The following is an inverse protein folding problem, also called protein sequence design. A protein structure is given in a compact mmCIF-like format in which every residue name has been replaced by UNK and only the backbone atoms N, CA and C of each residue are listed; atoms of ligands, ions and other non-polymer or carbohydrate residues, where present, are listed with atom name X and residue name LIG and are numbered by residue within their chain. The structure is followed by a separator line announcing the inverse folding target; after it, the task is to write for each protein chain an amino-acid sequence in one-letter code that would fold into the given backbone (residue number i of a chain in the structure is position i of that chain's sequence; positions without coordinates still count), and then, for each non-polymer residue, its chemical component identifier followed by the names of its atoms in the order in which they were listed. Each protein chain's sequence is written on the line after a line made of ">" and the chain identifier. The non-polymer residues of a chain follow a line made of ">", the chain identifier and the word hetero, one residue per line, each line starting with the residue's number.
data_IF_126787991161
#
_entry.id   IF_126787991161
#
_cell.length_a   1.000
_cell.length_b   1.000
_cell.length_c   1.000
_cell.angle_alpha   90.00
_cell.angle_beta   90.00
_cell.angle_gamma   90.00
#
_symmetry.space_group_name_H-M   'P 1'
#
loop_
_entity.id
_entity.type
_entity.pdbx_description
1 polymer ?
#
# COMPACT_ATOMS: atom_id res chain seq x y z
N UNK A 1 6.16 -68.45 -1.66
CA UNK A 1 5.68 -67.53 -2.67
C UNK A 1 4.14 -66.68 -2.59
N UNK A 2 4.44 -65.60 -2.00
CA UNK A 2 3.33 -64.62 -2.19
C UNK A 2 3.97 -63.43 -1.76
N UNK A 3 4.47 -62.38 -2.08
CA UNK A 3 4.58 -61.32 -1.62
C UNK A 3 3.45 -60.60 -1.37
N UNK A 4 3.28 -59.96 -0.72
CA UNK A 4 1.86 -59.12 -0.74
C UNK A 4 1.74 -57.72 -1.26
N UNK A 5 1.03 -57.24 -2.22
CA UNK A 5 0.78 -56.73 -3.20
C UNK A 5 0.06 -55.14 -2.21
N UNK A 6 -0.26 -55.58 -1.31
CA UNK A 6 -1.12 -54.36 -0.28
C UNK A 6 -0.48 -53.48 0.75
N UNK A 7 0.75 -53.28 0.80
CA UNK A 7 1.68 -52.58 1.04
C UNK A 7 2.75 -51.43 0.22
N UNK A 8 2.16 -51.20 -1.42
CA UNK A 8 2.55 -50.39 -1.99
C UNK A 8 0.75 -49.44 -2.26
N UNK A 9 -0.31 -50.04 -1.87
CA UNK A 9 -1.30 -49.20 -2.63
C UNK A 9 -1.24 -47.61 -0.81
N UNK A 10 -0.40 -48.58 0.03
CA UNK A 10 -0.63 -47.59 1.08
C UNK A 10 0.39 -46.26 1.25
N UNK A 11 1.39 -47.08 0.11
CA UNK A 11 2.91 -45.75 0.39
C UNK A 11 2.16 -45.15 -1.29
N UNK A 12 1.49 -45.37 -1.81
CA UNK A 12 1.16 -44.32 -2.71
C UNK A 12 0.01 -43.56 -2.18
N UNK A 13 -0.73 -43.63 -1.56
CA UNK A 13 -1.96 -42.86 -0.76
C UNK A 13 -1.47 -41.45 -0.16
N UNK A 14 -0.66 -42.17 0.98
CA UNK A 14 0.13 -41.17 1.57
C UNK A 14 1.23 -40.21 0.61
N UNK A 15 1.78 -40.25 -0.52
CA UNK A 15 2.64 -39.89 -1.11
C UNK A 15 1.77 -38.98 -1.82
N UNK A 16 0.32 -39.13 -2.54
CA UNK A 16 -0.98 -38.62 -3.32
C UNK A 16 -1.41 -37.46 -1.88
N UNK A 17 -1.37 -37.73 -0.48
CA UNK A 17 -2.05 -36.83 0.45
C UNK A 17 -0.76 -35.89 0.47
N UNK A 18 0.44 -36.48 0.73
CA UNK A 18 1.50 -35.28 0.90
C UNK A 18 1.31 -33.75 0.13
N UNK A 19 1.51 -34.53 -1.39
CA UNK A 19 1.38 -33.95 -2.62
C UNK A 19 0.29 -32.80 -3.00
N UNK A 20 -1.16 -33.45 -2.23
CA UNK A 20 -2.45 -32.40 -2.33
C UNK A 20 -1.99 -31.75 -1.02
N UNK A 21 -1.56 -31.74 0.06
CA UNK A 21 -1.13 -31.00 1.07
C UNK A 21 -0.28 -29.90 0.53
N UNK A 22 1.07 -30.03 0.20
CA UNK A 22 2.05 -29.23 -0.35
C UNK A 22 1.51 -28.11 -1.46
N UNK A 23 0.66 -28.56 -2.33
CA UNK A 23 0.34 -27.81 -3.17
C UNK A 23 -1.15 -26.67 -2.70
N UNK A 24 -1.82 -26.75 -1.64
CA UNK A 24 -2.45 -26.32 -0.83
C UNK A 24 -1.86 -25.19 -0.26
N UNK A 25 -0.82 -25.20 0.16
CA UNK A 25 0.33 -23.90 0.67
C UNK A 25 0.72 -23.15 -0.33
N UNK A 26 0.71 -23.54 -1.15
CA UNK A 26 1.79 -22.60 -2.67
C UNK A 26 0.71 -21.48 -2.82
N UNK A 27 -0.55 -22.07 -2.75
CA UNK A 27 -1.92 -21.03 -3.61
C UNK A 27 -2.03 -19.78 -2.43
N UNK A 28 -2.03 -20.40 -1.08
CA UNK A 28 -2.06 -19.16 -0.22
C UNK A 28 -1.30 -17.73 -0.36
N UNK A 29 0.00 -18.14 -0.64
CA UNK A 29 0.89 -16.63 -1.17
C UNK A 29 0.76 -16.57 -1.95
N UNK A 30 -0.48 -16.14 -2.55
CA UNK A 30 -0.98 -15.33 -4.66
C UNK A 30 -2.28 -14.64 -3.93
N UNK A 31 -2.85 -14.85 -2.46
CA UNK A 31 -4.17 -14.04 -2.64
C UNK A 31 -3.73 -12.51 -2.07
N UNK A 32 -3.83 -12.07 -2.97
CA UNK A 32 -3.18 -10.16 -3.07
C UNK A 32 -3.50 -9.81 -1.89
N UNK A 33 -2.55 -8.99 -1.03
CA UNK A 33 -1.82 -8.05 -0.29
C UNK A 33 -2.77 -6.75 -0.92
N UNK A 34 -3.99 -6.66 -0.29
CA UNK A 34 -4.10 -5.16 -0.86
C UNK A 34 -3.86 -4.14 0.02
N UNK A 35 -2.74 -3.48 -0.59
CA UNK A 35 -1.92 -2.50 0.04
C UNK A 35 -2.87 -1.25 0.20
N UNK A 36 -3.05 -0.85 1.71
CA UNK A 36 -3.56 0.50 1.62
C UNK A 36 -2.51 1.53 1.97
N UNK A 37 -2.97 2.33 0.46
CA UNK A 37 -1.98 3.47 -0.01
C UNK A 37 -2.86 4.35 0.58
N UNK A 38 -2.24 5.46 1.59
CA UNK A 38 -2.58 6.47 1.73
C UNK A 38 -2.39 7.41 0.57
N UNK A 39 -1.57 7.91 0.35
CA UNK A 39 -1.04 8.75 -0.98
C UNK A 39 0.45 8.27 -1.64
N UNK A 40 0.61 9.12 -2.57
CA UNK A 40 1.80 9.30 -3.35
C UNK A 40 2.91 9.81 -2.62
N UNK A 41 4.39 8.96 -3.41
CA UNK A 41 5.56 10.27 -3.20
C UNK A 41 6.54 9.83 -4.62
N UNK A 42 6.99 11.21 -4.90
CA UNK A 42 7.12 11.89 -6.31
C UNK A 42 9.12 12.20 -5.79
N UNK A 43 9.94 12.19 -6.21
CA UNK A 43 11.19 12.79 -6.44
C UNK A 43 11.26 13.99 -7.23
N UNK A 44 11.88 14.92 -6.36
CA UNK A 44 11.84 16.51 -7.32
C UNK A 44 12.72 17.37 -6.91
N UNK A 45 13.55 17.67 -8.04
CA UNK A 45 15.10 18.33 -8.16
C UNK A 45 14.78 19.83 -7.79
N UNK A 46 15.28 19.94 -6.77
CA UNK A 46 15.21 21.68 -5.85
C UNK A 46 16.54 22.25 -6.55
N UNK A 47 16.32 23.61 -7.91
CA UNK A 47 17.23 24.67 -8.26
C UNK A 47 17.58 25.00 -7.19
N UNK A 48 16.52 25.73 -6.63
CA UNK A 48 16.90 26.49 -4.97
C UNK A 48 18.41 26.13 -4.57
N UNK A 49 18.10 24.70 -3.91
CA UNK A 49 19.11 23.69 -2.99
C UNK A 49 20.01 23.24 -3.22
N UNK A 50 19.89 22.87 -5.03
CA UNK A 50 20.99 22.06 -5.38
C UNK A 50 20.64 20.10 -5.39
N UNK A 51 19.64 20.10 -4.81
CA UNK A 51 19.46 18.47 -4.32
C UNK A 51 18.02 17.79 -4.63
N UNK A 52 18.10 16.37 -4.20
CA UNK A 52 16.56 16.28 -4.65
C UNK A 52 15.95 16.18 -3.45
N UNK A 53 14.57 16.22 -3.59
CA UNK A 53 13.63 16.26 -2.73
C UNK A 53 12.28 15.08 -2.86
N UNK A 54 11.79 14.98 -1.59
CA UNK A 54 10.86 13.85 -1.93
C UNK A 54 9.52 14.49 -1.47
N UNK A 55 8.08 14.87 -2.02
CA UNK A 55 7.43 15.47 -1.94
C UNK A 55 6.19 14.15 -1.86
N UNK A 56 5.29 14.27 -0.58
CA UNK A 56 4.30 13.68 -0.62
C UNK A 56 2.71 13.91 -0.86
N UNK A 57 2.14 13.47 -1.94
CA UNK A 57 0.92 13.84 -2.23
C UNK A 57 -0.35 12.90 -1.81
N UNK A 58 -1.57 13.59 -1.32
CA UNK A 58 -2.99 12.98 -1.19
C UNK A 58 -4.07 13.97 -1.49
N UNK A 59 -4.62 13.15 -2.13
CA UNK A 59 -5.60 13.65 -3.11
C UNK A 59 -6.69 13.60 -2.62
N UNK A 60 -8.10 14.27 -1.70
CA UNK A 60 -8.94 13.90 -1.46
C UNK A 60 -9.92 14.12 -1.77
N UNK A 61 -9.95 15.11 -3.79
CA UNK A 61 -11.08 15.15 -4.27
C UNK A 61 -11.62 13.90 -5.05
N UNK A 62 -12.52 13.14 -5.60
CA UNK A 62 -13.13 12.19 -5.63
C UNK A 62 -12.89 12.15 -7.36
N UNK A 63 -12.51 13.12 -8.00
CA UNK A 63 -12.29 13.11 -9.71
C UNK A 63 -11.32 14.19 -10.09
N UNK A 64 -9.87 13.94 -9.58
CA UNK A 64 -8.50 14.53 -10.08
C UNK A 64 -9.36 15.11 -11.36
N UNK A 65 -10.10 15.07 -12.31
CA UNK A 65 -10.53 15.97 -13.60
C UNK A 65 -11.17 17.25 -13.59
N UNK A 66 -12.20 16.91 -12.22
CA UNK A 66 -13.16 18.06 -12.08
C UNK A 66 -12.20 19.61 -12.11
N UNK A 67 -12.58 20.75 -13.00
CA UNK A 67 -11.93 22.01 -13.26
C UNK A 67 -12.02 22.84 -11.59
N UNK A 68 -12.55 22.41 -10.70
CA UNK A 68 -12.63 22.66 -9.40
C UNK A 68 -11.55 23.53 -8.47
N UNK A 69 -11.65 24.07 -7.80
CA UNK A 69 -10.74 24.84 -7.31
C UNK A 69 -10.54 24.27 -5.72
N UNK A 70 -9.52 23.31 -5.27
CA UNK A 70 -9.24 23.13 -4.27
C UNK A 70 -8.95 23.59 -3.20
N UNK A 71 -8.30 23.71 -2.01
CA UNK A 71 -7.52 24.40 -0.85
C UNK A 71 -6.40 23.20 -0.97
N UNK A 72 -4.84 23.64 -0.88
CA UNK A 72 -3.69 23.03 -0.93
C UNK A 72 -2.94 23.25 0.66
N UNK A 73 -3.19 21.89 1.48
CA UNK A 73 -2.59 22.16 2.54
C UNK A 73 -0.70 22.11 2.47
N UNK A 74 -0.33 22.62 2.46
CA UNK A 74 1.65 22.47 2.38
C UNK A 74 1.91 22.00 3.79
N UNK A 75 2.25 20.34 4.27
CA UNK A 75 2.72 20.12 5.33
C UNK A 75 4.15 19.23 5.42
N UNK A 76 5.55 20.41 6.36
CA UNK A 76 6.89 20.03 6.27
C UNK A 76 6.92 18.82 7.52
N UNK A 77 7.93 18.43 7.30
CA UNK A 77 8.44 17.16 7.79
C UNK A 77 7.80 15.74 7.59
N UNK A 78 7.35 16.18 6.57
CA UNK A 78 6.30 14.76 6.11
C UNK A 78 6.75 13.26 6.15
N UNK A 79 7.62 13.26 5.95
CA UNK A 79 8.59 12.00 6.34
C UNK A 79 7.51 11.19 7.41
N UNK A 80 7.44 12.14 8.76
CA UNK A 80 6.58 11.34 10.13
C UNK A 80 5.08 11.76 9.94
N UNK A 81 4.65 12.93 9.54
CA UNK A 81 3.38 13.50 10.02
C UNK A 81 2.61 13.20 8.75
N UNK A 82 3.11 12.75 7.91
CA UNK A 82 2.11 13.04 6.41
C UNK A 82 0.84 12.11 6.28
N UNK A 83 1.19 10.66 7.17
CA UNK A 83 -0.42 9.71 7.60
C UNK A 83 -0.91 10.29 8.46
N UNK A 84 -0.80 10.89 9.51
CA UNK A 84 -1.72 11.54 10.47
C UNK A 84 -2.43 12.67 10.10
N UNK A 85 -1.47 13.45 9.31
CA UNK A 85 -2.17 14.84 9.02
C UNK A 85 -3.59 14.63 7.67
N UNK A 86 -3.01 13.40 6.71
CA UNK A 86 -4.06 13.57 5.67
C UNK A 86 -5.23 12.18 6.24
N UNK A 87 -4.90 11.83 7.29
CA UNK A 87 -6.11 10.72 8.02
C UNK A 87 -6.70 11.97 8.70
N UNK A 88 -6.43 12.93 9.38
CA UNK A 88 -7.04 13.66 9.85
C UNK A 88 -7.95 14.54 9.09
N UNK A 89 -7.33 15.12 7.99
CA UNK A 89 -7.73 15.96 6.86
C UNK A 89 -9.02 15.51 6.63
N UNK A 90 -8.76 14.20 6.12
CA UNK A 90 -10.00 13.17 5.98
C UNK A 90 -10.95 12.88 6.53
N UNK A 91 -10.89 12.95 7.97
CA UNK A 91 -11.67 12.68 8.47
C UNK A 91 -12.54 14.10 9.26
N UNK A 92 -11.95 14.78 8.81
CA UNK A 92 -12.77 16.35 9.27
C UNK A 92 -13.14 16.84 7.92
N UNK A 93 -13.33 16.81 7.11
CA UNK A 93 -13.35 16.53 5.44
C UNK A 93 -15.11 15.75 5.29
N UNK A 94 -14.77 14.12 5.59
CA UNK A 94 -16.15 13.39 5.64
C UNK A 94 -17.42 14.20 6.77
N UNK A 95 -16.99 14.53 7.57
CA UNK A 95 -17.77 15.19 8.54
C UNK A 95 -18.29 16.57 8.69
N UNK A 96 -17.88 17.22 6.77
CA UNK A 96 -18.02 18.85 6.59
C UNK A 96 -17.61 19.82 7.47
N UNK A 97 -16.49 19.62 8.34
CA UNK A 97 -15.74 20.14 9.00
C UNK A 97 -14.61 21.56 8.25
N UNK A 98 -13.74 20.82 7.31
CA UNK A 98 -13.26 21.44 6.48
C UNK A 98 -13.32 21.32 5.18
N UNK A 99 -13.43 21.60 4.15
CA UNK A 99 -13.18 21.53 2.61
C UNK A 99 -12.24 20.33 2.67
N UNK A 100 -12.94 19.29 1.30
CA UNK A 100 -11.92 18.74 0.81
C UNK A 100 -10.93 19.22 0.19
N UNK A 101 -9.55 19.01 0.01
CA UNK A 101 -7.84 19.91 -0.13
C UNK A 101 -7.03 18.70 -0.38
N UNK A 102 -6.43 19.14 -0.75
CA UNK A 102 -5.10 18.76 -1.61
C UNK A 102 -3.82 18.68 -0.34
N UNK A 103 -3.59 17.60 -0.16
CA UNK A 103 -2.32 17.52 1.23
C UNK A 103 -0.85 17.45 -0.05
N UNK A 104 0.25 18.62 0.55
CA UNK A 104 1.30 18.05 -0.14
C UNK A 104 2.29 18.62 0.68
N UNK A 105 2.72 16.82 1.22
CA UNK A 105 3.50 16.83 2.13
C UNK A 105 4.95 17.07 1.56
N UNK A 106 6.12 17.93 2.29
CA UNK A 106 7.09 18.41 1.89
C UNK A 106 8.51 17.33 3.23
N UNK A 107 9.07 16.73 2.61
CA UNK A 107 10.23 15.78 3.41
C UNK A 107 10.91 17.45 4.02
N UNK A 108 11.50 16.88 5.25
CA UNK A 108 12.79 18.10 5.70
C UNK A 108 14.58 16.88 5.04
N UNK A 109 14.74 18.11 4.31
CA UNK A 109 15.91 17.42 3.88
C UNK A 109 16.58 16.48 4.63
N UNK A 110 17.52 15.64 4.21
CA UNK A 110 18.43 14.70 4.85
C UNK A 110 19.29 15.41 5.71
N UNK A 111 19.45 15.02 6.84
CA UNK A 111 20.29 15.19 7.89
C UNK A 111 21.41 14.72 7.51
#
# INVERSE_FOLDING_TARGET
>A
MLSSPFRSIQRDRYFALITLLTIQACTSSLLGQNQVVVGETVTFRSAVLGEDREIYFASLPDDPGAKERYPVLYLLDAETHFRHATGAVEFLALADRIPRMIVVGIASGSR
#
